data_IF_513551768340
#
_entry.id   IF_513551768340
#
_cell.length_a   1.000
_cell.length_b   1.000
_cell.length_c   1.000
_cell.angle_alpha   90.00
_cell.angle_beta   90.00
_cell.angle_gamma   90.00
#
_symmetry.space_group_name_H-M   'P 1'
#
loop_
_entity.id
_entity.type
_entity.pdbx_description
1 polymer ?
#
# COMPACT_ATOMS: atom_id res chain seq x y z
N UNK A 1 -25.39 0.52 18.70
CA UNK A 1 -25.19 -0.09 17.55
C UNK A 1 -23.36 0.13 17.45
N UNK A 2 -22.99 -1.37 17.11
CA UNK A 2 -21.26 -1.31 16.89
C UNK A 2 -21.25 -0.98 15.20
N UNK A 3 -20.72 0.04 15.01
CA UNK A 3 -20.21 0.21 13.78
C UNK A 3 -19.20 -0.76 13.85
N UNK A 4 -19.14 -1.75 12.94
CA UNK A 4 -17.65 -2.25 12.16
C UNK A 4 -16.62 -1.47 12.01
N UNK A 5 -15.62 -1.50 12.92
CA UNK A 5 -14.66 -0.26 12.18
C UNK A 5 -13.90 -0.72 11.68
N UNK A 6 -14.02 -0.17 10.12
CA UNK A 6 -13.51 -0.75 9.18
C UNK A 6 -11.83 -0.35 9.54
N UNK A 7 -11.31 -1.54 8.98
CA UNK A 7 -9.72 -1.74 9.58
C UNK A 7 -8.31 -1.18 9.08
N UNK A 8 -8.99 -0.08 8.01
CA UNK A 8 -8.46 -0.04 6.99
C UNK A 8 -8.78 1.08 6.59
N UNK A 9 -8.47 2.64 6.43
CA UNK A 9 -8.92 3.77 6.05
C UNK A 9 -9.09 3.84 4.61
N UNK A 10 -8.10 3.16 3.79
CA UNK A 10 -7.88 3.29 2.31
C UNK A 10 -7.02 1.96 1.95
N UNK A 11 -7.24 1.91 0.31
CA UNK A 11 -6.29 1.06 -0.17
C UNK A 11 -5.42 1.24 -1.54
N UNK A 12 -4.42 1.00 -1.57
CA UNK A 12 -3.77 1.58 -3.13
C UNK A 12 -3.37 0.29 -3.59
N UNK A 13 -3.00 0.26 -4.89
CA UNK A 13 -3.09 -0.84 -5.93
C UNK A 13 -2.59 -0.65 -6.99
N UNK A 14 -0.81 -1.47 -7.16
CA UNK A 14 -0.08 -1.14 -7.64
C UNK A 14 0.27 -2.60 -8.61
N UNK A 15 0.06 -1.88 -10.51
CA UNK A 15 -0.61 -3.24 -11.14
C UNK A 15 0.81 -3.08 -11.91
N UNK A 16 1.59 -4.13 -12.54
CA UNK A 16 2.81 -4.44 -13.36
C UNK A 16 2.72 -5.79 -14.04
N UNK A 17 4.32 -5.57 -14.72
CA UNK A 17 4.35 -6.45 -15.71
C UNK A 17 4.60 -7.84 -14.70
N UNK A 18 5.34 -7.74 -13.81
CA UNK A 18 5.87 -8.38 -12.75
C UNK A 18 5.88 -7.57 -11.15
N UNK A 19 6.26 -8.54 -10.15
CA UNK A 19 6.34 -7.87 -9.02
C UNK A 19 7.82 -7.39 -8.92
N UNK A 20 8.77 -7.80 -9.71
CA UNK A 20 10.11 -7.12 -9.56
C UNK A 20 10.10 -5.74 -10.38
N UNK A 21 8.91 -5.29 -11.21
CA UNK A 21 8.58 -3.96 -11.60
C UNK A 21 8.01 -2.94 -10.54
N UNK A 22 7.37 -3.58 -9.76
CA UNK A 22 6.67 -3.03 -8.60
C UNK A 22 8.00 -2.50 -7.83
N UNK A 23 8.81 -3.43 -7.41
CA UNK A 23 9.79 -2.63 -6.42
C UNK A 23 10.87 -2.38 -7.12
N UNK A 24 11.18 -2.01 -8.35
CA UNK A 24 12.10 -1.17 -9.61
C UNK A 24 11.76 0.10 -9.27
N UNK A 25 10.09 0.65 -9.31
CA UNK A 25 9.84 1.27 -9.17
C UNK A 25 9.85 2.02 -7.96
N UNK A 26 9.31 1.46 -6.93
CA UNK A 26 9.49 1.80 -5.60
C UNK A 26 10.62 2.18 -4.99
N UNK A 27 11.85 1.62 -5.39
CA UNK A 27 13.07 1.62 -5.17
C UNK A 27 13.97 2.76 -5.81
N UNK A 28 12.93 3.33 -7.38
CA UNK A 28 13.58 4.24 -7.87
C UNK A 28 14.30 5.76 -7.25
N UNK A 29 15.25 6.12 -7.28
CA UNK A 29 15.82 7.29 -6.80
C UNK A 29 14.56 8.50 -6.97
N UNK A 30 13.77 8.57 -7.76
CA UNK A 30 12.62 9.83 -8.00
C UNK A 30 11.72 9.42 -7.38
N UNK A 31 11.37 8.33 -6.87
CA UNK A 31 10.05 7.75 -6.06
C UNK A 31 10.26 8.32 -5.10
N UNK A 32 11.62 7.62 -4.08
CA UNK A 32 12.31 8.27 -2.88
C UNK A 32 12.04 9.77 -2.88
N UNK A 33 12.53 10.65 -3.80
CA UNK A 33 13.08 11.88 -3.53
C UNK A 33 11.00 12.68 -3.77
N UNK A 34 10.47 12.14 -4.44
CA UNK A 34 9.21 12.75 -4.82
C UNK A 34 8.32 12.32 -4.38
N UNK A 35 8.14 11.09 -4.10
CA UNK A 35 6.89 10.51 -3.89
C UNK A 35 6.93 10.06 -1.89
N UNK A 36 7.44 9.64 -1.58
CA UNK A 36 8.25 8.93 -0.15
C UNK A 36 7.65 10.02 0.67
N UNK A 37 8.13 11.45 0.70
CA UNK A 37 8.00 12.28 1.21
C UNK A 37 6.54 12.95 1.74
N UNK A 38 5.54 12.86 0.57
CA UNK A 38 4.19 13.10 0.22
C UNK A 38 3.27 12.03 0.82
N UNK A 39 3.76 10.86 0.25
CA UNK A 39 3.21 9.48 0.98
C UNK A 39 3.34 9.26 2.50
N UNK A 40 4.20 9.70 3.27
CA UNK A 40 4.82 10.09 4.48
C UNK A 40 3.27 10.88 5.79
N UNK A 41 2.96 11.89 4.42
CA UNK A 41 2.07 12.60 5.05
C UNK A 41 0.41 12.13 5.03
N UNK A 42 0.50 11.05 4.55
CA UNK A 42 -1.29 10.50 4.60
C UNK A 42 -1.33 9.06 4.50
N UNK A 43 -0.26 8.84 4.74
CA UNK A 43 -0.26 6.81 4.91
C UNK A 43 1.18 6.68 5.98
N UNK A 44 0.47 6.18 6.86
CA UNK A 44 1.05 5.69 8.28
C UNK A 44 1.72 3.73 7.80
N UNK A 45 2.83 3.89 7.32
CA UNK A 45 3.25 2.70 6.81
C UNK A 45 3.41 1.33 8.20
N UNK A 46 3.36 1.90 8.92
CA UNK A 46 3.49 1.14 10.39
C UNK A 46 2.32 0.91 10.82
N UNK A 47 1.05 1.08 10.46
CA UNK A 47 -0.48 0.47 10.30
C UNK A 47 -1.28 0.03 8.98
N UNK A 48 -0.36 -0.30 8.20
CA UNK A 48 -0.64 -0.42 6.37
C UNK A 48 0.19 -2.00 6.53
N UNK A 49 -0.86 -2.48 5.83
CA UNK A 49 -0.47 -3.96 5.03
C UNK A 49 -0.18 -4.03 3.77
N UNK A 50 0.80 -4.41 3.20
CA UNK A 50 1.08 -4.77 1.77
C UNK A 50 1.22 -6.52 1.63
N UNK A 51 0.17 -6.79 0.45
CA UNK A 51 -0.21 -8.02 0.08
C UNK A 51 0.36 -8.36 -1.65
N UNK A 52 0.95 -9.16 -1.85
CA UNK A 52 1.12 -9.30 -3.22
C UNK A 52 0.61 -10.68 -3.46
N UNK A 53 -0.17 -10.55 -4.58
CA UNK A 53 -0.79 -12.11 -4.91
C UNK A 53 -1.63 -11.56 -6.07
N UNK A 54 -1.87 -12.88 -6.95
CA UNK A 54 -2.63 -12.80 -8.04
C UNK A 54 -4.23 -12.86 -7.40
N UNK A 55 -4.46 -12.41 -6.38
CA UNK A 55 -5.76 -12.84 -5.39
C UNK A 55 -5.51 -12.15 -4.26
N UNK A 56 -6.13 -11.71 -3.69
CA UNK A 56 -5.85 -11.25 -2.06
C UNK A 56 -7.61 -11.17 -1.62
N UNK A 57 -7.52 -11.30 -0.19
CA UNK A 57 -8.86 -11.18 0.29
C UNK A 57 -8.04 -11.04 1.79
N UNK A 58 -8.63 -9.71 2.54
CA UNK A 58 -8.89 -9.65 3.57
C UNK A 58 -9.86 -9.43 4.51
N UNK A 59 -10.05 -10.25 5.80
CA UNK A 59 -11.83 -10.55 6.07
C UNK A 59 -11.51 -9.44 7.50
N UNK A 60 -12.11 -8.90 7.97
CA UNK A 60 -12.50 -8.39 9.58
C UNK A 60 -13.04 -8.95 10.72
N UNK A 61 -12.28 -9.11 11.76
CA UNK A 61 -12.87 -9.88 12.93
C UNK A 61 -13.45 -8.61 13.24
#
# INVERSE_FOLDING_TARGET
>A
MNSAQMPFWGMAIFEAESYDKIIEVLSHPDYIRVVFPDEAKILDRSKSQVIAGEFATIHGT
#
